data_IF_804469349010
#
_entry.id   IF_804469349010
#
_cell.length_a   1.000
_cell.length_b   1.000
_cell.length_c   1.000
_cell.angle_alpha   90.00
_cell.angle_beta   90.00
_cell.angle_gamma   90.00
#
_symmetry.space_group_name_H-M   'P 1'
#
loop_
_entity.id
_entity.type
_entity.pdbx_description
1 polymer ?
#
# COMPACT_ATOMS: atom_id res chain seq x y z
N UNK A 1 3.94 -24.55 23.24
CA UNK A 1 4.68 -23.84 24.50
C UNK A 1 4.77 -24.74 25.80
N UNK A 2 5.70 -25.50 26.65
CA UNK A 2 5.45 -25.65 27.50
C UNK A 2 6.15 -24.41 28.35
N UNK A 3 6.39 -24.50 29.62
CA UNK A 3 7.47 -24.18 30.50
C UNK A 3 8.79 -24.06 30.51
N UNK A 4 9.45 -22.71 30.08
CA UNK A 4 10.61 -22.98 30.03
C UNK A 4 11.61 -21.86 29.87
N UNK A 5 12.81 -21.94 30.30
CA UNK A 5 13.48 -20.35 30.22
C UNK A 5 13.87 -20.02 28.65
N UNK A 6 13.92 -18.60 28.57
CA UNK A 6 13.87 -17.96 27.00
C UNK A 6 14.58 -16.65 27.43
N UNK A 7 15.34 -16.49 26.04
CA UNK A 7 16.78 -15.06 26.58
C UNK A 7 16.10 -13.78 26.46
N UNK A 8 16.25 -13.03 26.66
CA UNK A 8 15.10 -11.90 26.40
C UNK A 8 15.45 -11.20 25.15
N UNK A 9 16.65 -11.22 24.75
CA UNK A 9 17.41 -11.34 23.34
C UNK A 9 16.23 -11.80 22.51
N UNK A 10 15.31 -12.84 22.48
CA UNK A 10 14.91 -13.66 21.46
C UNK A 10 12.92 -13.40 21.58
N UNK A 11 12.73 -12.47 22.62
CA UNK A 11 11.29 -11.99 23.07
C UNK A 11 11.15 -10.92 22.45
N UNK A 12 10.48 -10.75 21.68
CA UNK A 12 9.57 -8.94 21.44
C UNK A 12 8.93 -8.77 22.71
N UNK A 13 8.50 -8.20 23.28
CA UNK A 13 7.05 -8.43 24.42
C UNK A 13 5.76 -7.59 23.34
N UNK A 14 4.92 -8.09 23.40
CA UNK A 14 3.65 -7.41 22.62
C UNK A 14 2.65 -6.49 23.42
N UNK A 15 1.97 -5.41 22.94
CA UNK A 15 1.09 -4.23 24.28
C UNK A 15 -0.07 -5.42 24.63
N UNK A 16 0.27 -6.65 24.58
CA UNK A 16 -1.01 -7.32 25.63
C UNK A 16 -0.32 -8.12 26.83
N UNK A 17 -1.06 -7.27 28.28
CA UNK A 17 -0.71 -8.09 29.52
C UNK A 17 -1.72 -8.33 30.01
N UNK A 18 -1.18 -9.54 30.57
CA UNK A 18 -2.32 -10.68 31.38
C UNK A 18 -1.96 -10.36 32.96
N UNK A 19 -3.03 -10.17 33.69
CA UNK A 19 -2.95 -10.02 35.21
C UNK A 19 -2.46 -11.11 35.62
N UNK A 20 -1.32 -12.01 36.36
CA UNK A 20 -1.27 -13.08 36.65
C UNK A 20 0.05 -12.83 37.69
N UNK A 21 -0.02 -13.65 38.89
CA UNK A 21 0.88 -13.59 40.32
C UNK A 21 2.44 -14.12 39.14
N UNK A 22 3.21 -13.66 39.74
CA UNK A 22 4.62 -13.97 39.59
C UNK A 22 4.99 -15.42 40.01
N UNK A 23 5.31 -16.22 38.97
CA UNK A 23 5.83 -18.06 39.17
C UNK A 23 4.29 -18.44 39.71
N UNK A 24 2.53 -17.94 38.69
CA UNK A 24 1.91 -18.69 38.46
C UNK A 24 1.86 -20.05 38.27
N UNK A 25 0.95 -20.74 38.34
CA UNK A 25 0.54 -22.39 37.76
C UNK A 25 0.42 -22.08 36.20
N UNK A 26 0.47 -23.15 36.10
CA UNK A 26 -0.10 -23.75 34.45
C UNK A 26 -1.49 -23.49 34.54
N UNK A 27 -2.06 -24.03 34.85
CA UNK A 27 -3.66 -24.36 35.01
C UNK A 27 -4.09 -22.75 35.68
N UNK A 28 -3.99 -22.57 36.36
CA UNK A 28 -3.75 -20.50 36.43
C UNK A 28 -3.78 -19.50 35.58
N UNK A 29 -2.77 -20.34 34.57
CA UNK A 29 -2.15 -19.22 33.68
C UNK A 29 -3.20 -19.58 32.16
N UNK A 30 -3.45 -20.37 31.96
CA UNK A 30 -4.60 -20.79 30.84
C UNK A 30 -6.11 -20.38 31.21
N UNK A 31 -6.40 -20.38 32.71
CA UNK A 31 -7.84 -19.74 32.85
C UNK A 31 -7.98 -18.33 32.41
N UNK A 32 -6.72 -17.31 32.93
CA UNK A 32 -6.66 -16.04 32.65
C UNK A 32 -6.02 -15.92 31.18
N UNK A 33 -5.67 -16.91 30.60
CA UNK A 33 -5.22 -16.23 29.19
C UNK A 33 -6.46 -16.60 28.28
N UNK A 34 -7.19 -17.40 28.65
CA UNK A 34 -8.65 -18.03 28.00
C UNK A 34 -9.79 -16.49 28.45
N UNK A 35 -9.88 -16.33 29.56
CA UNK A 35 -10.83 -15.33 29.84
C UNK A 35 -10.17 -13.72 29.41
N UNK A 36 -9.25 -13.76 29.27
CA UNK A 36 -8.71 -12.61 28.73
C UNK A 36 -8.52 -12.50 27.14
N UNK A 37 -8.88 -13.82 26.33
CA UNK A 37 -9.38 -13.82 25.14
C UNK A 37 -7.98 -13.19 24.40
N UNK A 38 -6.82 -12.94 24.91
CA UNK A 38 -5.41 -12.05 24.46
C UNK A 38 -5.04 -12.51 23.19
N UNK A 39 -5.32 -13.99 23.23
CA UNK A 39 -4.68 -14.85 21.70
C UNK A 39 -5.73 -14.77 20.86
N UNK A 40 -6.84 -14.63 20.57
CA UNK A 40 -7.97 -14.11 20.13
C UNK A 40 -7.68 -12.60 19.61
N UNK A 41 -7.37 -11.77 20.74
CA UNK A 41 -7.16 -10.36 19.75
C UNK A 41 -6.02 -10.11 19.35
N UNK A 42 -4.57 -11.04 19.52
CA UNK A 42 -3.49 -10.99 19.06
C UNK A 42 -3.53 -11.71 17.36
N UNK A 43 -4.14 -12.70 17.39
CA UNK A 43 -4.57 -13.10 16.09
C UNK A 43 -5.05 -12.26 15.06
N UNK A 44 -6.00 -11.76 15.66
CA UNK A 44 -6.74 -10.35 14.73
C UNK A 44 -5.10 -9.40 14.34
N UNK A 45 -4.33 -9.06 15.00
CA UNK A 45 -3.80 -8.01 14.74
C UNK A 45 -3.07 -8.26 12.93
N UNK A 46 -2.94 -7.21 12.72
CA UNK A 46 -1.87 -7.13 11.09
C UNK A 46 -0.86 -8.00 11.21
N UNK A 47 0.06 -8.12 12.20
CA UNK A 47 1.59 -8.45 12.83
C UNK A 47 1.24 -9.75 12.54
N UNK A 48 0.38 -10.38 13.50
CA UNK A 48 0.07 -11.94 13.71
C UNK A 48 -0.34 -12.31 12.19
N UNK A 49 -1.36 -12.00 11.26
CA UNK A 49 -1.33 -12.23 10.09
C UNK A 49 -0.39 -12.55 9.40
N UNK A 50 0.49 -11.59 8.91
CA UNK A 50 1.81 -11.47 8.03
C UNK A 50 2.83 -12.33 8.80
N UNK A 51 3.01 -12.94 9.93
CA UNK A 51 3.57 -14.07 10.83
C UNK A 51 3.37 -15.62 10.25
N UNK A 52 1.78 -15.65 10.31
CA UNK A 52 1.22 -16.92 9.71
C UNK A 52 1.12 -16.87 8.14
N UNK A 53 1.11 -15.87 7.21
CA UNK A 53 0.90 -15.76 5.80
C UNK A 53 2.59 -16.19 5.93
N UNK A 54 3.71 -16.00 6.07
CA UNK A 54 4.90 -16.32 5.78
C UNK A 54 5.17 -17.29 6.12
N UNK A 55 4.56 -18.48 6.94
CA UNK A 55 4.52 -19.38 7.07
C UNK A 55 4.32 -20.37 5.91
N UNK A 56 3.13 -19.58 5.21
CA UNK A 56 1.94 -20.37 4.34
C UNK A 56 2.66 -20.14 2.65
N UNK A 57 3.82 -18.90 2.71
CA UNK A 57 4.72 -18.64 1.59
C UNK A 57 5.36 -19.61 1.97
N UNK A 58 6.36 -19.80 2.84
CA UNK A 58 7.53 -21.02 2.85
C UNK A 58 7.31 -22.29 2.23
N UNK A 59 5.97 -22.84 2.89
CA UNK A 59 4.99 -24.37 2.26
C UNK A 59 4.18 -24.17 0.90
N UNK A 60 4.25 -23.02 0.57
CA UNK A 60 3.44 -22.85 -0.74
C UNK A 60 4.22 -23.44 -1.91
N UNK A 61 3.27 -24.66 -2.76
CA UNK A 61 3.42 -24.88 -3.91
C UNK A 61 3.49 -23.90 -5.30
N UNK A 62 4.30 -24.25 -6.17
CA UNK A 62 3.98 -23.67 -7.82
C UNK A 62 3.04 -22.79 -8.15
N UNK A 63 1.55 -23.82 -8.36
CA UNK A 63 0.81 -23.42 -8.49
C UNK A 63 -0.09 -22.41 -7.89
N UNK A 64 -0.11 -22.18 -6.40
CA UNK A 64 -0.55 -21.33 -5.46
C UNK A 64 0.42 -19.87 -5.56
N UNK A 65 1.67 -20.24 -5.95
CA UNK A 65 2.32 -19.20 -6.21
C UNK A 65 1.68 -18.60 -7.72
N UNK A 66 1.51 -19.29 -8.12
CA UNK A 66 1.02 -18.78 -9.65
C UNK A 66 -0.08 -18.03 -9.38
N UNK A 67 -1.08 -18.63 -8.94
CA UNK A 67 -2.44 -17.89 -8.26
C UNK A 67 -2.15 -16.86 -7.37
N UNK A 68 -1.47 -16.61 -6.66
CA UNK A 68 -0.53 -14.98 -5.86
C UNK A 68 -0.28 -14.33 -7.08
N UNK A 69 0.68 -14.34 -7.84
CA UNK A 69 1.12 -13.83 -9.00
C UNK A 69 -0.18 -13.03 -9.99
N UNK A 70 -1.02 -13.93 -10.41
CA UNK A 70 -1.81 -13.64 -10.91
C UNK A 70 -2.93 -12.62 -10.42
N UNK A 71 -3.42 -12.99 -9.06
CA UNK A 71 -4.21 -11.82 -8.19
C UNK A 71 -3.49 -10.73 -8.13
N UNK A 72 -2.19 -10.65 -7.66
CA UNK A 72 -1.30 -9.19 -7.85
C UNK A 72 -1.41 -8.47 -9.02
N UNK A 73 -1.66 -9.41 -10.12
CA UNK A 73 -1.72 -8.97 -11.56
C UNK A 73 -3.11 -8.24 -11.86
N UNK A 74 -4.17 -8.84 -11.33
CA UNK A 74 -5.65 -8.11 -11.26
C UNK A 74 -5.53 -7.46 -10.43
N UNK A 75 -5.51 -7.10 -9.07
CA UNK A 75 -5.24 -6.13 -8.87
C UNK A 75 -4.61 -5.02 -8.95
N UNK A 76 -3.51 -4.72 -9.24
CA UNK A 76 -2.90 -3.95 -10.13
C UNK A 76 -3.53 -3.34 -11.66
N UNK A 77 -4.25 -3.99 -12.47
CA UNK A 77 -4.74 -3.39 -13.01
C UNK A 77 -5.82 -2.66 -13.23
N UNK A 78 -7.00 -3.33 -11.90
CA UNK A 78 -7.76 -2.88 -11.38
C UNK A 78 -7.13 -1.50 -10.91
N UNK A 79 -6.25 -1.36 -9.71
CA UNK A 79 -6.43 -0.67 -9.06
C UNK A 79 -5.89 0.43 -10.37
N UNK A 80 -5.02 0.62 -10.99
CA UNK A 80 -4.84 1.58 -12.14
C UNK A 80 -5.80 2.02 -12.72
N UNK A 81 -6.87 1.48 -13.13
CA UNK A 81 -8.31 2.14 -13.92
C UNK A 81 -9.00 2.77 -13.29
N UNK A 82 -9.22 2.30 -11.57
CA UNK A 82 -9.70 3.37 -10.79
C UNK A 82 -8.73 4.36 -10.36
N UNK A 83 -7.67 4.51 -10.50
CA UNK A 83 -6.81 5.52 -10.53
C UNK A 83 -6.97 6.17 -11.59
N UNK A 84 -6.93 5.77 -12.79
CA UNK A 84 -7.61 6.70 -14.02
C UNK A 84 -8.67 7.18 -13.87
N UNK A 85 -9.80 6.97 -13.20
CA UNK A 85 -11.26 7.60 -13.45
C UNK A 85 -10.91 8.69 -12.55
N UNK A 86 -10.12 8.72 -11.40
CA UNK A 86 -9.62 9.73 -10.27
C UNK A 86 -8.92 10.59 -10.79
N UNK A 87 -8.45 10.50 -11.33
CA UNK A 87 -6.99 11.27 -11.97
C UNK A 87 -7.28 12.44 -13.27
N UNK A 88 -8.86 11.71 -13.65
CA UNK A 88 -9.83 12.56 -15.03
C UNK A 88 -10.15 13.47 -14.22
N UNK A 89 -10.39 13.47 -12.78
CA UNK A 89 -11.26 14.77 -12.17
C UNK A 89 -10.09 15.41 -11.55
N UNK A 90 -9.45 15.13 -10.61
CA UNK A 90 -8.45 15.73 -10.23
C UNK A 90 -7.04 15.15 -10.45
N UNK A 91 -6.39 15.55 -11.49
CA UNK A 91 -5.29 15.26 -12.62
C UNK A 91 -4.17 15.24 -11.19
N UNK A 92 -3.30 14.63 -10.98
CA UNK A 92 -2.18 14.58 -10.24
C UNK A 92 -1.43 13.71 -10.71
N UNK A 93 -1.18 13.02 -11.94
CA UNK A 93 -0.38 12.30 -12.98
C UNK A 93 -0.14 12.96 -13.41
N UNK A 94 1.26 12.71 -14.11
CA UNK A 94 2.05 13.98 -14.74
C UNK A 94 1.74 14.11 -16.28
N UNK A 95 0.87 13.09 -16.70
CA UNK A 95 0.61 13.35 -17.98
C UNK A 95 -0.97 14.09 -17.93
N UNK A 96 -1.40 14.04 -17.11
CA UNK A 96 -3.10 14.87 -17.31
C UNK A 96 -2.67 15.89 -16.24
N UNK A 97 -1.64 16.37 -16.00
CA UNK A 97 -0.99 17.36 -15.36
C UNK A 97 -0.93 18.25 -16.53
N UNK A 98 0.30 17.77 -17.18
CA UNK A 98 0.90 18.07 -18.48
C UNK A 98 -0.15 19.03 -19.54
N UNK A 99 -1.30 17.91 -19.55
CA UNK A 99 -2.25 18.36 -20.60
C UNK A 99 -3.14 18.85 -20.15
N UNK A 100 -3.77 19.45 -19.08
CA UNK A 100 -3.88 20.90 -18.50
C UNK A 100 -3.28 21.66 -18.68
N UNK A 101 -2.02 21.70 -18.27
CA UNK A 101 -1.48 23.17 -18.88
C UNK A 101 -1.41 23.17 -20.35
N UNK A 102 -1.55 22.52 -20.72
CA UNK A 102 -1.26 22.68 -22.59
C UNK A 102 -2.49 22.82 -22.70
N UNK A 103 -3.50 22.63 -22.29
CA UNK A 103 -4.73 22.97 -22.54
C UNK A 103 -5.47 24.39 -22.32
N UNK A 104 -4.81 24.85 -21.08
CA UNK A 104 -5.12 26.00 -20.71
C UNK A 104 -4.02 26.79 -21.13
N UNK A 105 -3.00 26.65 -21.72
CA UNK A 105 -2.47 27.63 -22.83
C UNK A 105 -2.78 27.78 -24.20
N UNK A 106 -3.38 26.47 -24.68
CA UNK A 106 -3.99 26.42 -25.79
C UNK A 106 -5.22 27.18 -25.91
N UNK A 107 -6.38 27.35 -24.92
CA UNK A 107 -7.29 28.46 -25.22
C UNK A 107 -6.60 29.74 -24.50
N UNK A 108 -5.60 30.17 -23.92
CA UNK A 108 -5.35 31.34 -23.85
C UNK A 108 -4.42 31.80 -25.33
N UNK A 109 -4.15 30.52 -26.26
CA UNK A 109 -3.40 30.81 -27.45
C UNK A 109 -4.82 31.66 -28.81
N UNK A 110 -5.72 30.75 -28.56
CA UNK A 110 -6.52 30.30 -29.93
C UNK A 110 -7.70 32.02 -28.95
N UNK A 111 -7.44 32.10 -28.51
CA UNK A 111 -8.58 33.43 -27.71
C UNK A 111 -8.10 35.31 -28.21
N UNK A 112 -7.39 35.50 -28.99
CA UNK A 112 -6.69 36.83 -29.11
C UNK A 112 -5.93 36.99 -30.04
N UNK A 113 -6.21 37.90 -31.13
CA UNK A 113 -5.14 38.08 -32.26
C UNK A 113 -4.04 38.59 -32.23
N UNK A 114 -3.38 38.66 -31.14
CA UNK A 114 -2.28 38.89 -30.52
C UNK A 114 -1.48 37.55 -30.34
N UNK A 115 -2.56 36.69 -29.40
CA UNK A 115 -1.82 35.26 -29.56
C UNK A 115 -1.34 34.74 -30.70
N UNK A 116 -2.32 34.41 -31.84
CA UNK A 116 -2.23 34.27 -33.27
C UNK A 116 -0.67 34.78 -33.94
N UNK A 117 -0.58 35.81 -33.51
CA UNK A 117 1.05 36.88 -34.02
C UNK A 117 2.27 36.34 -33.14
N UNK A 118 1.76 35.77 -31.85
CA UNK A 118 3.14 35.04 -31.29
C UNK A 118 3.30 33.99 -31.65
N UNK A 119 2.52 33.16 -32.24
CA UNK A 119 2.35 31.83 -32.66
C UNK A 119 3.40 32.06 -34.17
N UNK A 120 2.99 32.86 -35.15
CA UNK A 120 3.58 33.15 -35.80
C UNK A 120 5.51 33.32 -35.68
N UNK A 121 5.30 34.41 -34.45
CA UNK A 121 6.74 34.78 -33.92
C UNK A 121 7.65 32.88 -33.93
N UNK A 122 6.72 32.57 -33.32
CA UNK A 122 7.35 31.22 -32.51
C UNK A 122 8.05 29.99 -33.76
N UNK A 123 7.16 30.14 -34.12
CA UNK A 123 6.59 29.07 -35.93
C UNK A 123 8.53 29.48 -36.49
N UNK A 124 8.11 31.13 -36.86
CA UNK A 124 9.41 31.60 -37.43
C UNK A 124 10.82 31.41 -36.44
N UNK A 125 10.75 31.24 -35.56
CA UNK A 125 12.28 31.34 -34.53
C UNK A 125 12.47 29.43 -34.42
N UNK A 126 11.26 29.00 -34.29
CA UNK A 126 11.53 27.49 -34.01
C UNK A 126 11.96 26.99 -35.61
N UNK A 127 12.31 27.45 -36.63
CA UNK A 127 12.64 27.19 -37.66
C UNK A 127 13.82 27.89 -38.14
N UNK A 128 14.42 28.82 -37.80
CA UNK A 128 15.44 29.75 -37.46
C UNK A 128 16.22 28.69 -36.09
N UNK A 129 16.21 28.27 -35.28
CA UNK A 129 16.53 27.08 -34.04
C UNK A 129 16.85 25.90 -34.67
N UNK A 130 16.53 25.72 -36.28
CA UNK A 130 17.13 23.90 -36.85
C UNK A 130 18.19 24.25 -37.44
#
# INVERSE_FOLDING_TARGET
MWRHVQNLKNVEPLKYCVSVSRNCSAKALKDALDSSKVLEKYAKTRTAARVEAKKACAASTDFERYQLRVARRSRAYWARKVFDEKDAKTPVSWHKVALKRMQKKASKMDSTEGAKRRMQKAIAARKAKK
#
